data_IF_972659120642
#
_entry.id   IF_972659120642
#
_cell.length_a   1.000
_cell.length_b   1.000
_cell.length_c   1.000
_cell.angle_alpha   90.00
_cell.angle_beta   90.00
_cell.angle_gamma   90.00
#
_symmetry.space_group_name_H-M   'P 1'
#
loop_
_entity.id
_entity.type
_entity.pdbx_description
1 polymer ?
2 water ?
#
# COMPACT_ATOMS: atom_id res chain seq x y z
N UNK A 13 -6.41 -1.53 21.57
CA UNK A 13 -7.86 -1.87 21.75
C UNK A 13 -8.61 -1.60 20.44
N UNK A 14 -8.62 -0.36 19.95
CA UNK A 14 -9.18 -0.11 18.61
C UNK A 14 -8.03 0.19 17.66
N UNK A 15 -7.55 -0.89 17.06
CA UNK A 15 -6.40 -0.88 16.16
C UNK A 15 -6.53 0.04 14.95
N UNK A 16 -7.74 0.37 14.52
CA UNK A 16 -7.90 1.34 13.42
C UNK A 16 -7.22 2.66 13.79
N UNK A 17 -7.41 3.08 15.05
CA UNK A 17 -6.83 4.32 15.58
C UNK A 17 -5.47 4.14 16.26
N UNK A 18 -5.30 3.01 16.94
CA UNK A 18 -4.14 2.80 17.80
C UNK A 18 -3.10 1.78 17.31
N UNK A 19 -3.34 1.11 16.18
CA UNK A 19 -2.36 0.14 15.68
C UNK A 19 -0.95 0.73 15.51
N UNK A 20 0.06 -0.07 15.86
CA UNK A 20 1.46 0.35 15.79
C UNK A 20 2.23 -0.22 14.59
N UNK A 21 1.59 -1.07 13.78
CA UNK A 21 2.25 -1.59 12.56
C UNK A 21 2.17 -0.53 11.48
N UNK A 22 3.34 -0.21 10.94
CA UNK A 22 3.48 0.87 10.00
C UNK A 22 4.16 0.46 8.71
N UNK A 23 3.89 1.26 7.69
CA UNK A 23 4.60 1.23 6.43
C UNK A 23 5.08 2.66 6.21
N UNK A 24 6.34 2.81 5.81
CA UNK A 24 6.92 4.08 5.43
C UNK A 24 7.29 4.05 3.94
N UNK A 25 6.90 5.10 3.22
CA UNK A 25 7.18 5.21 1.81
C UNK A 25 7.97 6.48 1.56
N UNK A 26 9.18 6.30 1.04
CA UNK A 26 10.08 7.41 0.77
C UNK A 26 10.41 7.40 -0.71
N UNK A 27 10.22 8.54 -1.37
CA UNK A 27 10.53 8.64 -2.78
C UNK A 27 11.70 9.60 -2.97
N UNK A 28 12.35 9.51 -4.12
CA UNK A 28 13.52 10.35 -4.42
C UNK A 28 14.37 9.70 -5.47
N UNK A 29 15.59 10.20 -5.64
CA UNK A 29 16.52 9.62 -6.60
C UNK A 29 17.00 8.28 -6.09
N UNK A 30 17.48 7.45 -7.01
CA UNK A 30 18.00 6.14 -6.66
C UNK A 30 19.21 6.28 -5.75
N UNK A 31 20.09 7.22 -6.08
CA UNK A 31 21.30 7.43 -5.29
C UNK A 31 20.96 7.81 -3.85
N UNK A 32 20.07 8.79 -3.68
CA UNK A 32 19.68 9.22 -2.35
C UNK A 32 19.09 8.06 -1.57
N UNK A 33 18.18 7.33 -2.20
CA UNK A 33 17.48 6.24 -1.53
C UNK A 33 18.42 5.08 -1.19
N UNK A 34 19.44 4.86 -2.00
CA UNK A 34 20.43 3.84 -1.68
C UNK A 34 21.28 4.28 -0.49
N UNK A 35 21.52 5.58 -0.36
CA UNK A 35 22.24 6.10 0.80
C UNK A 35 21.36 5.92 2.06
N UNK A 36 20.09 6.29 1.94
CA UNK A 36 19.14 6.16 3.06
C UNK A 36 19.05 4.71 3.53
N UNK A 37 18.88 3.82 2.56
CA UNK A 37 18.81 2.38 2.75
C UNK A 37 19.97 1.83 3.57
N UNK A 38 21.17 2.27 3.23
CA UNK A 38 22.38 1.83 3.92
C UNK A 38 22.44 2.31 5.38
N UNK A 39 21.66 3.34 5.72
CA UNK A 39 21.57 3.83 7.10
C UNK A 39 20.51 3.09 7.92
N UNK A 40 19.66 2.31 7.25
CA UNK A 40 18.62 1.53 7.91
C UNK A 40 18.98 0.05 7.83
N UNK A 41 18.11 -0.79 8.38
CA UNK A 41 18.27 -2.25 8.37
C UNK A 41 16.94 -2.94 8.72
N UNK A 42 16.75 -4.14 8.16
CA UNK A 42 15.53 -4.91 8.40
C UNK A 42 14.29 -4.16 7.94
N UNK A 43 13.13 -4.60 8.43
CA UNK A 43 11.86 -3.98 8.07
C UNK A 43 11.46 -4.25 6.62
N UNK A 44 11.97 -5.34 6.05
CA UNK A 44 11.69 -5.65 4.64
C UNK A 44 12.01 -4.45 3.75
N UNK A 45 13.05 -3.68 4.11
CA UNK A 45 13.35 -2.45 3.36
C UNK A 45 13.63 -2.84 1.92
N UNK A 46 12.83 -2.28 1.02
CA UNK A 46 12.83 -2.66 -0.36
C UNK A 46 12.89 -1.43 -1.26
N UNK A 47 13.87 -1.41 -2.16
CA UNK A 47 13.97 -0.36 -3.15
C UNK A 47 13.16 -0.80 -4.38
N UNK A 48 12.33 0.10 -4.89
CA UNK A 48 11.49 -0.16 -6.06
C UNK A 48 11.66 1.00 -7.01
N UNK A 49 11.37 0.77 -8.29
CA UNK A 49 11.55 1.79 -9.31
C UNK A 49 10.55 1.68 -10.44
N UNK A 50 10.37 2.79 -11.13
CA UNK A 50 9.66 2.81 -12.40
C UNK A 50 10.34 3.81 -13.33
N UNK A 51 9.72 4.12 -14.47
CA UNK A 51 10.32 5.02 -15.45
C UNK A 51 10.69 6.37 -14.83
N UNK A 52 9.78 6.92 -14.05
CA UNK A 52 9.99 8.22 -13.42
C UNK A 52 10.95 8.16 -12.23
N UNK A 53 10.52 7.46 -11.19
CA UNK A 53 11.10 7.62 -9.87
C UNK A 53 11.47 6.32 -9.18
N UNK A 54 12.26 6.46 -8.12
CA UNK A 54 12.57 5.37 -7.21
C UNK A 54 11.81 5.57 -5.91
N UNK A 55 11.65 4.48 -5.16
CA UNK A 55 10.86 4.49 -3.95
C UNK A 55 11.38 3.44 -2.99
N UNK A 56 11.34 3.78 -1.71
CA UNK A 56 11.75 2.88 -0.65
C UNK A 56 10.52 2.50 0.17
N UNK A 57 10.31 1.20 0.32
CA UNK A 57 9.21 0.64 1.11
C UNK A 57 9.81 0.00 2.36
N UNK A 58 9.31 0.37 3.53
CA UNK A 58 9.78 -0.22 4.78
C UNK A 58 8.61 -0.46 5.69
N UNK A 59 8.62 -1.61 6.35
CA UNK A 59 7.64 -1.92 7.37
C UNK A 59 8.33 -1.80 8.71
N UNK A 60 7.64 -1.25 9.70
CA UNK A 60 8.15 -1.24 11.06
C UNK A 60 7.02 -1.13 12.08
N UNK A 61 7.37 -1.32 13.34
CA UNK A 61 6.42 -1.29 14.42
C UNK A 61 6.84 -0.22 15.39
N UNK A 62 5.89 0.60 15.82
CA UNK A 62 6.14 1.67 16.77
C UNK A 62 5.85 3.02 16.14
N UNK A 63 6.12 4.09 16.88
CA UNK A 63 5.94 5.40 16.29
C UNK A 63 7.13 5.79 15.44
N UNK A 64 6.93 6.84 14.65
CA UNK A 64 7.92 7.33 13.72
C UNK A 64 9.09 7.82 14.56
N UNK A 65 10.30 7.65 14.06
CA UNK A 65 11.41 8.22 14.81
C UNK A 65 12.13 9.15 13.86
N UNK A 66 12.99 8.60 13.02
CA UNK A 66 13.70 9.39 12.03
C UNK A 66 13.39 8.91 10.64
N UNK A 67 12.45 7.98 10.50
CA UNK A 67 12.10 7.55 9.17
C UNK A 67 11.73 8.80 8.41
N UNK A 68 12.31 8.95 7.23
CA UNK A 68 11.87 9.95 6.30
C UNK A 68 10.64 9.30 5.69
N UNK A 69 9.91 10.05 4.89
CA UNK A 69 8.83 9.43 4.13
C UNK A 69 7.47 9.51 4.77
N UNK A 70 6.48 9.12 3.98
CA UNK A 70 5.10 9.15 4.36
C UNK A 70 4.81 7.90 5.20
N UNK A 71 4.13 8.13 6.33
CA UNK A 71 3.81 7.08 7.29
C UNK A 71 2.35 6.61 7.15
N UNK A 72 2.18 5.29 7.18
CA UNK A 72 0.86 4.67 7.07
C UNK A 72 0.69 3.60 8.14
N UNK A 73 -0.50 3.54 8.75
CA UNK A 73 -0.83 2.48 9.70
C UNK A 73 -1.37 1.32 8.90
N UNK A 74 -0.83 0.14 9.14
CA UNK A 74 -1.30 -1.08 8.50
C UNK A 74 -2.56 -1.53 9.20
N UNK A 75 -3.66 -1.56 8.46
CA UNK A 75 -4.94 -1.97 8.99
C UNK A 75 -5.19 -3.46 8.79
N UNK A 76 -4.80 -3.96 7.62
CA UNK A 76 -4.94 -5.37 7.27
C UNK A 76 -3.76 -5.76 6.38
N UNK A 77 -3.25 -6.97 6.57
CA UNK A 77 -2.17 -7.49 5.75
C UNK A 77 -2.41 -8.96 5.49
N UNK A 78 -2.01 -9.43 4.31
CA UNK A 78 -2.05 -10.87 4.00
C UNK A 78 -0.83 -11.25 3.19
N UNK A 79 -0.50 -12.54 3.22
CA UNK A 79 0.60 -13.08 2.44
C UNK A 79 1.93 -12.55 2.92
N UNK A 80 2.97 -12.76 2.12
CA UNK A 80 4.29 -12.25 2.44
C UNK A 80 5.03 -11.87 1.16
N UNK A 81 5.99 -10.97 1.31
CA UNK A 81 6.81 -10.52 0.21
C UNK A 81 7.77 -11.59 -0.27
N UNK A 82 7.81 -11.80 -1.58
CA UNK A 82 8.71 -12.81 -2.17
C UNK A 82 10.00 -12.15 -2.66
N UNK A 83 9.99 -10.84 -2.83
CA UNK A 83 11.21 -10.12 -3.24
C UNK A 83 11.42 -10.00 -4.74
N UNK A 84 10.35 -10.15 -5.51
CA UNK A 84 10.41 -9.95 -6.95
C UNK A 84 9.03 -9.59 -7.45
N UNK A 85 8.98 -9.10 -8.69
CA UNK A 85 7.72 -8.82 -9.35
C UNK A 85 7.42 -7.34 -9.46
N UNK A 86 6.15 -6.99 -9.35
CA UNK A 86 5.76 -5.60 -9.40
C UNK A 86 4.95 -5.26 -8.16
N UNK A 87 4.94 -3.99 -7.80
CA UNK A 87 4.25 -3.54 -6.62
C UNK A 87 3.34 -2.39 -7.05
N UNK A 88 2.07 -2.50 -6.68
CA UNK A 88 1.05 -1.53 -7.02
C UNK A 88 0.63 -0.77 -5.75
N UNK A 89 0.58 0.56 -5.87
CA UNK A 89 0.18 1.46 -4.79
C UNK A 89 -1.07 2.19 -5.27
N UNK A 90 -2.20 1.92 -4.63
CA UNK A 90 -3.46 2.58 -4.95
C UNK A 90 -3.82 3.52 -3.81
N UNK A 91 -3.85 4.81 -4.12
CA UNK A 91 -4.14 5.85 -3.16
C UNK A 91 -5.58 6.32 -3.34
N UNK A 92 -6.36 6.27 -2.26
CA UNK A 92 -7.74 6.72 -2.29
C UNK A 92 -8.06 7.53 -1.05
N UNK A 93 -9.17 8.25 -1.10
CA UNK A 93 -9.68 8.94 0.07
C UNK A 93 -11.13 8.55 0.26
N UNK A 94 -11.53 8.48 1.52
CA UNK A 94 -12.87 8.01 1.87
C UNK A 94 -13.50 8.94 2.85
N UNK A 95 -14.81 9.12 2.71
CA UNK A 95 -15.58 9.85 3.69
C UNK A 95 -15.75 8.99 4.94
N UNK A 96 -15.92 9.65 6.08
CA UNK A 96 -16.16 8.96 7.34
C UNK A 96 -17.23 7.88 7.14
N UNK A 97 -18.33 8.27 6.50
CA UNK A 97 -19.49 7.40 6.29
C UNK A 97 -19.18 6.14 5.50
N UNK A 98 -18.16 6.21 4.65
CA UNK A 98 -17.79 5.10 3.80
C UNK A 98 -16.80 4.14 4.45
N UNK A 99 -16.10 4.60 5.49
CA UNK A 99 -14.99 3.81 6.03
C UNK A 99 -15.38 2.42 6.58
N UNK A 100 -16.33 2.35 7.52
CA UNK A 100 -16.66 1.01 8.03
C UNK A 100 -17.07 -0.01 6.96
N UNK A 101 -17.91 0.44 6.02
CA UNK A 101 -18.38 -0.41 4.94
C UNK A 101 -17.23 -0.84 4.04
N UNK A 102 -16.33 0.07 3.71
CA UNK A 102 -15.20 -0.28 2.88
C UNK A 102 -14.29 -1.30 3.57
N UNK A 103 -14.04 -1.11 4.87
CA UNK A 103 -13.19 -2.03 5.62
C UNK A 103 -13.81 -3.43 5.71
N UNK A 104 -15.14 -3.47 5.85
CA UNK A 104 -15.89 -4.72 5.86
C UNK A 104 -15.80 -5.42 4.49
N UNK A 105 -16.13 -4.70 3.42
CA UNK A 105 -16.07 -5.29 2.10
C UNK A 105 -14.64 -5.78 1.81
N UNK A 106 -13.65 -4.98 2.18
CA UNK A 106 -12.27 -5.35 1.91
C UNK A 106 -11.90 -6.62 2.68
N UNK A 107 -12.34 -6.71 3.93
CA UNK A 107 -12.07 -7.89 4.75
C UNK A 107 -12.70 -9.15 4.12
N UNK A 108 -13.92 -9.01 3.62
CA UNK A 108 -14.62 -10.10 2.95
C UNK A 108 -13.86 -10.54 1.70
N UNK A 109 -13.44 -9.56 0.89
CA UNK A 109 -12.71 -9.83 -0.34
C UNK A 109 -11.38 -10.51 -0.04
N UNK A 110 -10.78 -10.14 1.09
CA UNK A 110 -9.46 -10.65 1.46
C UNK A 110 -9.47 -12.14 1.75
N UNK A 111 -10.62 -12.70 2.10
CA UNK A 111 -10.73 -14.15 2.33
C UNK A 111 -10.42 -14.96 1.07
N UNK A 112 -10.39 -14.30 -0.09
CA UNK A 112 -10.10 -14.96 -1.35
C UNK A 112 -8.78 -14.49 -1.98
N UNK A 113 -8.00 -13.69 -1.26
CA UNK A 113 -6.72 -13.23 -1.79
C UNK A 113 -5.76 -14.39 -2.08
N UNK A 114 -5.83 -15.45 -1.29
CA UNK A 114 -4.96 -16.61 -1.50
C UNK A 114 -5.33 -17.40 -2.77
N UNK A 115 -6.49 -17.12 -3.34
CA UNK A 115 -6.96 -17.75 -4.57
C UNK A 115 -6.69 -16.87 -5.80
N UNK A 116 -6.12 -15.68 -5.60
CA UNK A 116 -5.83 -14.75 -6.70
C UNK A 116 -4.48 -15.10 -7.33
N UNK A 117 -4.48 -15.55 -8.60
CA UNK A 117 -3.19 -15.93 -9.15
C UNK A 117 -2.19 -14.78 -9.18
N UNK A 118 -0.95 -15.08 -8.80
CA UNK A 118 0.13 -14.12 -8.84
C UNK A 118 0.21 -13.13 -7.70
N UNK A 119 -0.79 -13.12 -6.82
CA UNK A 119 -0.82 -12.20 -5.69
C UNK A 119 0.05 -12.74 -4.55
N UNK A 120 1.11 -12.01 -4.22
CA UNK A 120 2.03 -12.45 -3.17
C UNK A 120 1.59 -11.93 -1.80
N UNK A 121 1.20 -10.66 -1.76
CA UNK A 121 0.90 -10.00 -0.51
C UNK A 121 0.10 -8.71 -0.74
N UNK A 122 -0.71 -8.35 0.24
CA UNK A 122 -1.47 -7.10 0.21
C UNK A 122 -1.37 -6.41 1.56
N UNK A 123 -1.40 -5.08 1.52
CA UNK A 123 -1.50 -4.26 2.72
C UNK A 123 -2.56 -3.20 2.51
N UNK A 124 -3.54 -3.17 3.40
CA UNK A 124 -4.47 -2.06 3.43
C UNK A 124 -3.96 -1.14 4.53
N UNK A 125 -3.63 0.09 4.17
CA UNK A 125 -3.05 1.02 5.11
C UNK A 125 -3.77 2.36 5.08
N UNK A 126 -3.57 3.13 6.15
CA UNK A 126 -4.17 4.43 6.31
C UNK A 126 -3.10 5.47 6.62
N UNK A 127 -3.13 6.59 5.89
CA UNK A 127 -2.22 7.69 6.14
C UNK A 127 -2.50 8.20 7.54
N UNK A 128 -1.45 8.48 8.29
CA UNK A 128 -1.59 8.88 9.69
C UNK A 128 -2.48 10.10 9.82
N UNK A 129 -3.51 9.98 10.66
CA UNK A 129 -4.37 11.09 11.01
C UNK A 129 -5.22 11.69 9.89
N UNK A 130 -5.32 11.00 8.75
CA UNK A 130 -6.08 11.49 7.60
C UNK A 130 -6.93 10.36 6.98
N UNK A 131 -8.02 10.72 6.30
CA UNK A 131 -8.92 9.81 5.64
C UNK A 131 -8.39 9.44 4.24
N UNK A 132 -7.08 9.18 4.15
CA UNK A 132 -6.43 8.79 2.94
C UNK A 132 -5.93 7.39 3.18
N UNK A 133 -6.16 6.52 2.21
CA UNK A 133 -5.79 5.13 2.33
C UNK A 133 -4.86 4.71 1.21
N UNK A 134 -3.99 3.77 1.54
CA UNK A 134 -3.03 3.27 0.56
C UNK A 134 -3.08 1.77 0.58
N UNK A 135 -3.51 1.22 -0.55
CA UNK A 135 -3.59 -0.21 -0.72
C UNK A 135 -2.39 -0.64 -1.57
N UNK A 136 -1.57 -1.52 -0.99
CA UNK A 136 -0.34 -1.95 -1.59
C UNK A 136 -0.47 -3.44 -1.90
N UNK A 137 -0.18 -3.81 -3.14
CA UNK A 137 -0.27 -5.20 -3.57
C UNK A 137 1.01 -5.60 -4.30
N UNK A 138 1.52 -6.78 -3.94
CA UNK A 138 2.77 -7.33 -4.45
C UNK A 138 2.42 -8.50 -5.36
N UNK A 139 2.86 -8.43 -6.61
CA UNK A 139 2.49 -9.40 -7.64
C UNK A 139 3.70 -10.04 -8.29
N UNK A 140 3.55 -11.29 -8.73
CA UNK A 140 4.59 -11.99 -9.47
C UNK A 140 4.97 -11.25 -10.76
N UNK A 141 3.98 -10.61 -11.39
CA UNK A 141 4.23 -9.81 -12.58
C UNK A 141 2.99 -8.99 -12.87
N UNK A 142 3.14 -8.04 -13.80
CA UNK A 142 2.06 -7.10 -14.09
C UNK A 142 0.84 -7.77 -14.72
N UNK A 143 1.08 -8.87 -15.42
CA UNK A 143 0.00 -9.62 -16.07
C UNK A 143 -1.06 -10.03 -15.04
N UNK A 144 -0.60 -10.53 -13.89
CA UNK A 144 -1.50 -11.01 -12.86
C UNK A 144 -2.33 -9.87 -12.27
N UNK A 145 -1.71 -8.70 -12.14
CA UNK A 145 -2.41 -7.52 -11.67
C UNK A 145 -3.46 -7.06 -12.68
N UNK A 146 -3.05 -7.01 -13.94
CA UNK A 146 -3.96 -6.66 -15.02
C UNK A 146 -5.18 -7.58 -14.97
N UNK A 147 -4.96 -8.88 -14.80
CA UNK A 147 -6.07 -9.84 -14.73
C UNK A 147 -6.99 -9.54 -13.55
N UNK A 148 -6.39 -9.17 -12.43
CA UNK A 148 -7.14 -8.86 -11.22
C UNK A 148 -8.06 -7.63 -11.40
N UNK A 149 -7.76 -6.79 -12.38
CA UNK A 149 -8.62 -5.64 -12.65
C UNK A 149 -10.03 -6.04 -13.09
N UNK A 150 -10.24 -7.31 -13.43
CA UNK A 150 -11.58 -7.81 -13.75
C UNK A 150 -12.43 -8.12 -12.51
N UNK A 151 -11.85 -8.05 -11.32
CA UNK A 151 -12.56 -8.41 -10.10
C UNK A 151 -13.42 -7.26 -9.57
N UNK A 152 -14.50 -7.59 -8.85
CA UNK A 152 -15.32 -6.58 -8.18
C UNK A 152 -14.52 -5.63 -7.29
N UNK A 153 -13.59 -6.15 -6.49
CA UNK A 153 -12.80 -5.29 -5.61
C UNK A 153 -12.00 -4.27 -6.41
N UNK A 154 -11.37 -4.71 -7.50
CA UNK A 154 -10.61 -3.79 -8.32
C UNK A 154 -11.51 -2.72 -8.91
N UNK A 155 -12.68 -3.13 -9.38
CA UNK A 155 -13.61 -2.19 -9.98
C UNK A 155 -14.11 -1.15 -8.97
N UNK A 156 -14.33 -1.57 -7.73
CA UNK A 156 -14.73 -0.67 -6.66
C UNK A 156 -13.61 0.33 -6.37
N UNK A 157 -12.38 -0.16 -6.26
CA UNK A 157 -11.25 0.72 -5.97
C UNK A 157 -11.10 1.76 -7.09
N UNK A 158 -11.18 1.29 -8.34
CA UNK A 158 -11.14 2.17 -9.51
C UNK A 158 -12.23 3.22 -9.45
N UNK A 159 -13.45 2.79 -9.13
CA UNK A 159 -14.57 3.72 -9.01
C UNK A 159 -14.39 4.78 -7.91
N UNK A 160 -13.83 4.38 -6.77
CA UNK A 160 -13.53 5.32 -5.69
C UNK A 160 -12.50 6.35 -6.16
N UNK A 161 -11.43 5.88 -6.77
CA UNK A 161 -10.41 6.77 -7.30
C UNK A 161 -10.96 7.81 -8.26
N UNK A 162 -11.81 7.38 -9.19
CA UNK A 162 -12.37 8.28 -10.18
C UNK A 162 -13.34 9.27 -9.54
N UNK A 163 -14.13 8.79 -8.59
CA UNK A 163 -15.05 9.63 -7.87
C UNK A 163 -14.25 10.65 -7.06
N UNK A 164 -13.20 10.18 -6.39
CA UNK A 164 -12.29 11.05 -5.64
C UNK A 164 -11.85 12.22 -6.51
N UNK A 165 -11.42 11.90 -7.72
CA UNK A 165 -10.85 12.91 -8.62
C UNK A 165 -11.83 13.88 -9.27
N UNK A 166 -13.13 13.58 -9.28
CA UNK A 166 -14.13 14.57 -9.72
C UNK A 166 -14.28 15.60 -8.61
N UNK A 167 -13.99 15.17 -7.38
CA UNK A 167 -14.04 16.05 -6.21
C UNK A 167 -12.63 16.62 -5.97
N UNK A 168 -12.17 16.61 -4.72
CA UNK A 168 -10.89 17.21 -4.38
C UNK A 168 -9.74 16.22 -4.29
N UNK A 169 -8.54 16.75 -4.07
CA UNK A 169 -7.34 15.93 -3.88
C UNK A 169 -6.94 15.13 -5.11
N UNK A 170 -6.06 14.15 -4.92
CA UNK A 170 -5.65 13.32 -6.03
C UNK A 170 -5.38 11.86 -5.64
N UNK A 171 -6.32 11.02 -6.05
CA UNK A 171 -6.22 9.60 -5.89
C UNK A 171 -5.61 9.07 -7.18
N UNK A 172 -4.77 8.04 -7.07
CA UNK A 172 -4.04 7.54 -8.23
C UNK A 172 -3.40 6.19 -7.94
N UNK A 173 -2.96 5.56 -9.02
CA UNK A 173 -2.33 4.26 -8.96
C UNK A 173 -0.93 4.32 -9.53
N UNK A 174 0.07 3.89 -8.76
CA UNK A 174 1.46 3.84 -9.24
C UNK A 174 1.94 2.38 -9.23
N UNK A 175 2.64 2.00 -10.29
CA UNK A 175 3.15 0.65 -10.44
C UNK A 175 4.68 0.72 -10.47
N UNK A 176 5.32 -0.10 -9.65
CA UNK A 176 6.77 -0.13 -9.57
C UNK A 176 7.22 -1.56 -9.76
N UNK A 177 8.50 -1.72 -10.05
CA UNK A 177 9.12 -3.02 -10.13
C UNK A 177 10.39 -3.01 -9.30
N UNK A 178 10.96 -4.19 -9.10
CA UNK A 178 12.23 -4.35 -8.38
C UNK A 178 13.38 -3.95 -9.31
N UNK A 179 14.43 -3.31 -8.78
CA UNK A 179 15.49 -2.80 -9.65
C UNK A 179 16.32 -3.89 -10.32
N UNK A 180 17.10 -3.48 -11.32
CA UNK A 180 17.93 -4.41 -12.11
C UNK A 180 18.93 -5.12 -11.23
N UNK A 181 19.05 -6.44 -11.42
CA UNK A 181 19.99 -7.24 -10.63
C UNK A 181 21.43 -6.79 -10.88
#
# INVERSE_FOLDING_TARGET
>A
XGSDKIHHHHHHENLYFQGMKKVFITTGTEHYLRQLMANYTGGNVTLLQNFSQSLLYQESTGEKLFQEGAEYRVLQSSGSLKGFGVVVFEYIHLRDEEIPIFLQMYQRASLHFSETPGLQSTKLTKAMNMNKFLIISFWDSEVFFHDWKKTPLSKEITNIMKKNNTQSGFSHEDIYHYPEFSHDAK
#
